data_IF_682107037082
#
_entry.id   IF_682107037082
#
_cell.length_a   1.000
_cell.length_b   1.000
_cell.length_c   1.000
_cell.angle_alpha   90.00
_cell.angle_beta   90.00
_cell.angle_gamma   90.00
#
_symmetry.space_group_name_H-M   'P 1'
#
loop_
_entity.id
_entity.type
_entity.pdbx_description
1 polymer ?
#
# COMPACT_ATOMS: atom_id res chain seq x y z
N UNK A 1 -6.87 -15.26 -23.04
CA UNK A 1 -7.91 -15.42 -21.56
C UNK A 1 -7.44 -15.89 -20.26
N UNK A 2 -6.30 -16.58 -20.40
CA UNK A 2 -5.87 -17.49 -19.30
C UNK A 2 -4.76 -16.79 -18.46
N UNK A 3 -3.73 -15.70 -19.68
CA UNK A 3 -2.69 -15.17 -18.90
C UNK A 3 -3.85 -14.19 -17.91
N UNK A 4 -4.77 -13.04 -18.52
CA UNK A 4 -5.49 -12.22 -17.58
C UNK A 4 -6.20 -12.77 -16.72
N UNK A 5 -6.72 -13.98 -16.45
CA UNK A 5 -7.49 -14.55 -15.26
C UNK A 5 -6.43 -15.10 -14.70
N UNK A 6 -5.02 -15.47 -14.88
CA UNK A 6 -4.25 -15.98 -14.06
C UNK A 6 -3.82 -14.39 -13.08
N UNK A 7 -3.61 -13.69 -14.04
CA UNK A 7 -3.19 -12.27 -13.59
C UNK A 7 -4.25 -11.55 -12.73
N UNK A 8 -5.49 -11.77 -13.12
CA UNK A 8 -6.48 -11.07 -12.13
C UNK A 8 -6.84 -11.84 -11.05
N UNK A 9 -6.83 -12.91 -10.76
CA UNK A 9 -7.32 -14.17 -10.00
C UNK A 9 -5.61 -13.90 -8.92
N UNK A 10 -4.83 -13.41 -9.48
CA UNK A 10 -3.72 -13.11 -8.52
C UNK A 10 -3.08 -14.49 -7.83
N UNK A 11 -3.57 -15.30 -8.49
CA UNK A 11 -3.22 -17.09 -8.13
C UNK A 11 -1.95 -17.25 -7.74
N UNK A 12 -0.82 -16.92 -8.23
CA UNK A 12 1.09 -17.30 -7.24
C UNK A 12 0.76 -15.94 -6.21
N UNK A 13 -0.11 -15.05 -5.69
CA UNK A 13 -0.14 -14.62 -4.45
C UNK A 13 -0.75 -15.73 -2.93
N UNK A 14 -1.49 -16.61 -3.70
CA UNK A 14 -2.53 -17.20 -2.81
C UNK A 14 -1.37 -18.05 -1.66
N UNK A 15 -0.64 -18.61 -1.60
CA UNK A 15 0.54 -19.27 -0.75
C UNK A 15 0.40 -17.85 0.21
N UNK A 16 0.52 -16.80 0.06
CA UNK A 16 0.79 -15.40 0.87
C UNK A 16 -0.25 -15.56 1.85
N UNK A 17 -1.57 -15.74 1.50
CA UNK A 17 -2.83 -15.56 1.74
C UNK A 17 -3.42 -16.36 2.72
N UNK A 18 -3.47 -16.30 4.27
CA UNK A 18 -3.74 -17.07 5.44
C UNK A 18 -3.08 -18.46 5.71
N UNK A 19 -1.39 -17.94 5.54
CA UNK A 19 -0.54 -18.59 5.73
C UNK A 19 -1.08 -19.41 6.86
N UNK A 20 -0.48 -18.70 7.86
CA UNK A 20 -0.47 -18.45 9.59
C UNK A 20 -1.56 -17.34 9.82
N UNK A 21 -2.75 -17.93 9.71
CA UNK A 21 -3.63 -17.07 10.54
C UNK A 21 -3.59 -16.70 12.10
N UNK A 22 -3.20 -16.96 12.65
CA UNK A 22 -3.14 -16.51 14.29
C UNK A 22 -1.08 -16.07 14.49
N UNK A 23 -0.78 -16.88 13.30
CA UNK A 23 0.57 -15.98 13.68
C UNK A 23 0.71 -14.80 13.27
N UNK A 24 0.88 -14.72 11.55
CA UNK A 24 1.05 -13.17 10.80
C UNK A 24 -0.38 -12.18 10.85
N UNK A 25 -1.42 -12.64 11.63
CA UNK A 25 -2.66 -11.67 11.81
C UNK A 25 -2.61 -10.82 12.82
N UNK A 26 -1.99 -11.12 13.68
CA UNK A 26 -1.73 -10.68 15.30
C UNK A 26 -0.61 -9.62 14.94
N UNK A 27 0.92 -9.88 14.50
CA UNK A 27 1.70 -9.73 14.55
C UNK A 27 1.36 -7.91 13.41
N UNK A 28 1.07 -8.36 12.34
CA UNK A 28 0.76 -7.07 11.20
C UNK A 28 -0.19 -6.63 11.50
N UNK A 29 -2.13 -6.81 12.11
CA UNK A 29 -2.38 -5.91 13.17
C UNK A 29 -1.60 -5.02 14.19
N UNK A 30 -0.98 -6.01 15.22
CA UNK A 30 0.20 -5.14 16.05
C UNK A 30 1.08 -4.03 15.52
N UNK A 31 1.54 -4.30 14.28
CA UNK A 31 2.10 -3.32 13.52
C UNK A 31 1.45 -2.30 13.15
N UNK A 32 0.69 -2.59 12.40
CA UNK A 32 -0.30 -1.22 11.29
C UNK A 32 -0.68 -0.08 12.83
N UNK A 33 -0.86 -1.00 13.96
CA UNK A 33 -1.76 -0.06 15.40
C UNK A 33 -0.34 0.74 15.67
N UNK A 34 0.56 0.48 15.67
CA UNK A 34 1.59 0.77 16.44
C UNK A 34 1.97 1.98 15.54
N UNK A 35 2.14 1.63 14.02
CA UNK A 35 2.04 2.74 13.25
C UNK A 35 1.40 3.82 12.63
N UNK A 36 0.05 3.82 13.27
CA UNK A 36 -1.08 4.23 12.60
C UNK A 36 -1.48 5.89 13.02
N UNK A 37 -0.74 5.88 14.16
CA UNK A 37 -0.21 6.99 14.56
C UNK A 37 1.09 8.16 14.40
N UNK A 38 1.86 7.90 14.12
CA UNK A 38 3.01 8.48 12.97
C UNK A 38 2.01 8.57 11.55
N UNK A 39 1.42 8.16 10.78
CA UNK A 39 0.80 8.13 9.65
C UNK A 39 -0.35 8.99 9.75
N UNK A 40 -1.31 8.77 10.69
CA UNK A 40 -2.30 9.69 11.01
C UNK A 40 -2.26 10.15 12.01
N UNK A 41 -2.67 11.80 12.66
CA UNK A 41 -2.97 12.19 13.93
C UNK A 41 -3.94 12.23 14.82
N UNK A 42 -4.15 11.18 15.88
CA UNK A 42 -4.66 11.15 16.46
C UNK A 42 -5.92 12.34 17.04
N UNK A 43 -5.91 13.37 16.06
CA UNK A 43 -6.71 14.36 15.97
C UNK A 43 -7.58 14.05 14.89
N UNK A 44 -7.02 13.21 13.94
CA UNK A 44 -7.66 12.55 12.24
C UNK A 44 -8.34 11.16 12.90
N UNK A 45 -7.58 10.67 13.59
CA UNK A 45 -8.48 9.03 14.15
C UNK A 45 -9.47 9.52 14.96
N UNK A 46 -9.38 10.53 15.52
CA UNK A 46 -10.88 10.38 16.70
C UNK A 46 -11.80 11.02 16.09
N UNK A 47 -11.46 12.25 14.59
CA UNK A 47 -12.28 12.78 13.99
C UNK A 47 -13.23 11.35 12.78
N UNK A 48 -12.26 10.61 12.77
CA UNK A 48 -12.56 9.32 12.02
C UNK A 48 -13.56 8.47 12.95
N UNK A 49 -13.48 8.08 13.56
CA UNK A 49 -14.74 7.71 14.79
C UNK A 49 -15.70 8.45 15.10
N UNK A 50 -15.88 9.89 15.07
CA UNK A 50 -16.81 10.47 15.13
C UNK A 50 -17.72 10.91 14.14
N UNK A 51 -17.08 10.66 12.63
CA UNK A 51 -17.67 10.56 11.73
C UNK A 51 -18.31 8.81 11.51
N UNK A 52 -17.47 7.90 11.79
CA UNK A 52 -18.13 6.63 11.81
C UNK A 52 -19.91 6.88 12.09
N UNK A 53 -19.19 6.97 13.89
CA UNK A 53 -20.56 7.33 14.50
C UNK A 53 -21.96 7.79 13.70
N UNK A 54 -21.33 9.09 13.77
CA UNK A 54 -22.47 10.27 13.20
C UNK A 54 -22.83 9.42 11.16
N UNK A 55 -22.19 9.13 10.53
CA UNK A 55 -22.78 8.13 9.65
C UNK A 55 -23.75 7.32 10.26
N UNK A 56 -23.44 6.39 10.99
CA UNK A 56 -23.77 5.04 11.72
C UNK A 56 -25.44 5.66 11.81
N UNK A 57 -25.41 6.46 12.73
CA UNK A 57 -27.05 7.38 13.14
C UNK A 57 -27.62 7.94 11.83
N UNK A 58 -27.24 9.04 10.87
CA UNK A 58 -27.66 9.79 10.36
C UNK A 58 -28.08 9.42 8.68
N UNK A 59 -26.82 8.32 8.54
CA UNK A 59 -26.94 7.97 7.10
C UNK A 59 -25.87 6.69 7.12
N UNK A 60 -26.96 5.16 7.90
CA UNK A 60 -26.36 4.29 8.09
C UNK A 60 -26.14 3.19 6.75
N UNK A 61 -26.41 3.47 5.90
CA UNK A 61 -25.33 2.79 4.55
C UNK A 61 -24.71 3.14 3.95
N UNK A 62 -24.58 4.36 3.98
CA UNK A 62 -23.17 5.07 3.59
C UNK A 62 -22.05 4.43 5.14
N UNK A 63 -22.23 4.52 5.94
CA UNK A 63 -21.74 4.29 7.83
C UNK A 63 -21.11 2.92 7.16
N UNK A 64 -22.26 1.96 7.48
CA UNK A 64 -22.05 0.32 7.12
C UNK A 64 -21.22 0.24 5.70
N UNK A 65 -21.32 0.60 4.11
CA UNK A 65 -20.09 0.83 3.37
C UNK A 65 -19.10 0.90 3.97
N UNK A 66 -18.81 2.23 4.43
CA UNK A 66 -17.64 2.27 4.64
C UNK A 66 -16.56 1.88 5.54
N UNK A 67 -17.64 1.41 6.62
CA UNK A 67 -16.39 0.37 7.75
C UNK A 67 -16.58 -0.87 7.58
N UNK A 68 -17.35 -1.58 6.52
CA UNK A 68 -17.40 -2.82 5.70
C UNK A 68 -15.88 -2.96 4.93
N UNK A 69 -16.24 -1.59 4.10
CA UNK A 69 -15.14 -1.69 3.05
C UNK A 69 -13.60 -1.55 4.12
N UNK A 70 -13.59 -1.02 5.19
CA UNK A 70 -12.62 -0.81 6.02
C UNK A 70 -11.96 -2.11 6.38
N UNK A 71 -12.89 -2.78 7.09
CA UNK A 71 -13.17 -3.94 7.75
C UNK A 71 -12.75 -4.79 6.77
N UNK A 72 -12.93 -4.98 5.49
CA UNK A 72 -12.74 -6.20 5.02
C UNK A 72 -11.17 -5.86 4.26
N UNK A 73 -11.17 -4.43 4.41
CA UNK A 73 -9.38 -3.65 3.85
C UNK A 73 -8.81 -4.52 4.88
N UNK A 74 -8.70 -4.09 6.12
CA UNK A 74 -8.06 -4.68 7.24
C UNK A 74 -7.41 -6.06 7.36
N UNK A 75 -8.98 -6.97 6.91
CA UNK A 75 -9.03 -8.68 6.80
C UNK A 75 -7.97 -8.74 5.79
N UNK A 76 -8.18 -7.96 5.04
CA UNK A 76 -7.49 -8.11 3.73
C UNK A 76 -5.91 -8.51 3.94
N UNK A 77 -5.40 -7.61 4.55
CA UNK A 77 -3.65 -7.19 4.46
C UNK A 77 -3.17 -7.69 5.65
N UNK A 78 -4.17 -7.98 6.91
CA UNK A 78 -3.79 -8.62 8.24
C UNK A 78 -3.28 -10.33 7.61
N UNK A 79 -4.04 -10.43 6.71
CA UNK A 79 -4.32 -12.09 6.60
C UNK A 79 -2.90 -12.18 4.80
N UNK A 80 -1.96 -11.00 4.71
CA UNK A 80 -1.50 -11.38 3.65
C UNK A 80 0.11 -11.19 4.21
N UNK A 81 0.65 -12.41 3.89
CA UNK A 81 2.40 -12.66 4.36
C UNK A 81 3.08 -12.02 3.48
N UNK A 82 3.01 -10.54 3.54
CA UNK A 82 4.21 -9.90 2.49
C UNK A 82 4.89 -9.20 2.62
N UNK A 83 6.08 -8.52 2.65
CA UNK A 83 7.36 -7.99 3.22
C UNK A 83 6.92 -6.76 2.89
N UNK A 84 6.80 -6.61 2.06
CA UNK A 84 6.16 -4.69 1.25
C UNK A 84 4.56 -4.36 1.93
N UNK A 85 4.48 -4.76 3.07
CA UNK A 85 2.87 -4.29 3.38
C UNK A 85 2.35 -3.04 3.58
N UNK A 86 3.44 -2.89 3.72
CA UNK A 86 2.87 -0.66 4.19
C UNK A 86 2.49 0.00 2.96
N UNK A 87 2.64 -0.44 1.89
CA UNK A 87 1.91 -0.50 1.22
C UNK A 87 0.13 -0.10 1.03
N UNK A 88 0.08 -1.30 1.11
CA UNK A 88 -1.54 -2.15 1.02
C UNK A 88 -1.93 -1.38 2.56
N UNK A 89 -1.92 -0.47 3.36
CA UNK A 89 -2.42 0.23 4.25
C UNK A 89 -2.61 1.75 3.62
N UNK A 90 -2.68 2.09 2.61
CA UNK A 90 -2.58 3.27 2.20
C UNK A 90 -4.28 3.44 2.00
N UNK A 91 -4.96 2.47 1.12
CA UNK A 91 -6.32 2.20 1.07
C UNK A 91 -6.78 2.32 2.53
N UNK A 92 -6.77 1.94 3.60
CA UNK A 92 -7.43 1.97 4.78
C UNK A 92 -7.33 3.11 5.39
N UNK A 93 -6.18 3.95 4.93
CA UNK A 93 -6.19 5.51 5.56
C UNK A 93 -6.67 6.47 4.69
N UNK A 94 -7.10 5.91 3.37
CA UNK A 94 -8.32 6.57 3.26
C UNK A 94 -9.29 6.57 3.34
N UNK A 95 -9.76 5.36 3.72
CA UNK A 95 -11.12 5.19 4.04
C UNK A 95 -11.46 6.06 5.44
N UNK A 96 -10.18 6.34 6.42
CA UNK A 96 -10.20 6.80 7.49
C UNK A 96 -10.23 8.24 7.67
N UNK A 97 -9.46 8.99 6.57
CA UNK A 97 -9.91 10.03 6.04
C UNK A 97 -11.09 10.64 5.67
N UNK A 98 -12.08 9.73 4.94
CA UNK A 98 -13.53 9.44 4.81
C UNK A 98 -13.92 9.71 5.81
N UNK A 99 -13.86 9.24 6.85
CA UNK A 99 -14.68 8.96 8.13
C UNK A 99 -14.51 10.30 8.52
N UNK A 100 -12.84 10.91 8.90
CA UNK A 100 -12.41 11.75 9.64
C UNK A 100 -13.36 13.57 9.17
N UNK A 101 -13.12 13.22 7.68
CA UNK A 101 -14.39 14.10 6.93
C UNK A 101 -15.54 14.05 7.35
N UNK A 102 -16.30 12.85 7.33
CA UNK A 102 -17.85 13.31 8.22
C UNK A 102 -17.72 13.57 9.27
N UNK A 103 -16.67 13.04 10.43
CA UNK A 103 -16.66 13.69 11.61
C UNK A 103 -16.49 15.31 11.69
N UNK A 104 -15.92 15.57 10.64
CA UNK A 104 -15.39 17.20 11.06
C UNK A 104 -16.93 17.84 10.75
N UNK A 105 -17.71 17.41 9.32
CA UNK A 105 -18.79 17.61 9.43
C UNK A 105 -19.74 17.97 10.65
N UNK A 106 -19.98 16.43 11.23
CA UNK A 106 -20.33 16.03 12.59
C UNK A 106 -20.61 17.21 13.63
N UNK A 107 -18.76 17.45 13.92
CA UNK A 107 -18.62 18.48 15.02
C UNK A 107 -18.50 19.77 14.56
N UNK A 108 -19.02 20.03 13.15
CA UNK A 108 -19.33 21.56 12.78
C UNK A 108 -21.00 21.77 12.92
N UNK A 109 -22.05 20.57 12.62
CA UNK A 109 -23.37 20.87 13.19
C UNK A 109 -23.49 20.56 14.78
N UNK A 110 -22.56 19.75 15.42
CA UNK A 110 -23.04 19.84 16.93
C UNK A 110 -22.75 21.92 17.10
N UNK A 111 -21.66 22.10 16.64
CA UNK A 111 -21.30 23.93 17.15
C UNK A 111 -22.36 24.68 16.47
N UNK A 112 -23.19 24.15 15.02
CA UNK A 112 -24.12 24.75 14.91
C UNK A 112 -25.27 24.65 15.82
N UNK A 113 -26.07 23.44 16.41
CA UNK A 113 -26.65 23.06 16.88
C UNK A 113 -26.82 23.72 18.53
N UNK A 114 -25.49 24.09 18.97
CA UNK A 114 -25.60 24.75 19.99
C UNK A 114 -25.11 26.60 19.83
N UNK A 115 -25.38 27.21 18.98
CA UNK A 115 -25.30 28.22 18.38
C UNK A 115 -26.91 28.55 18.28
N UNK A 116 -27.74 27.81 17.44
CA UNK A 116 -29.27 28.18 17.32
C UNK A 116 -29.93 28.74 18.88
N UNK A 117 -29.53 28.29 19.96
CA UNK A 117 -30.39 28.96 21.09
C UNK A 117 -29.58 30.19 21.35
N UNK A 118 -28.78 31.05 20.56
CA UNK A 118 -28.11 32.34 21.27
C UNK A 118 -27.72 33.31 20.00
N UNK A 119 -28.03 32.95 18.67
CA UNK A 119 -27.64 33.80 17.57
C UNK A 119 -28.84 33.72 16.58
N UNK A 120 -29.14 34.84 15.92
CA UNK A 120 -30.03 35.34 14.72
C UNK A 120 -29.66 34.19 13.60
N UNK A 121 -30.61 34.21 12.75
CA UNK A 121 -30.14 33.02 11.44
C UNK A 121 -29.14 33.54 10.54
N UNK A 122 -28.98 35.17 10.23
CA UNK A 122 -27.78 35.33 9.57
C UNK A 122 -26.69 35.33 10.52
N UNK A 123 -25.97 35.06 11.74
CA UNK A 123 -25.40 35.01 12.07
C UNK A 123 -25.13 33.20 12.27
N UNK A 124 -26.16 32.72 12.56
CA UNK A 124 -25.58 31.25 12.36
C UNK A 124 -25.06 30.94 11.03
N UNK A 125 -25.59 31.56 9.83
CA UNK A 125 -24.98 31.13 8.86
C UNK A 125 -23.48 31.86 8.89
N UNK A 126 -22.92 32.55 9.55
CA UNK A 126 -21.90 33.24 9.12
C UNK A 126 -20.97 32.16 9.98
N UNK A 127 -21.51 32.47 11.34
CA UNK A 127 -20.94 31.49 12.21
C UNK A 127 -20.53 29.66 11.78
N UNK A 128 -21.66 29.04 10.77
CA UNK A 128 -21.48 28.17 10.42
C UNK A 128 -20.33 28.10 9.04
N UNK A 129 -20.31 29.13 8.14
CA UNK A 129 -18.85 29.38 7.23
C UNK A 129 -17.21 29.64 8.38
N UNK A 130 -17.90 30.31 9.12
CA UNK A 130 -16.24 30.75 10.09
C UNK A 130 -15.59 29.22 11.02
N UNK A 131 -16.77 28.52 11.17
CA UNK A 131 -17.01 26.96 11.85
C UNK A 131 -16.24 25.83 11.26
N UNK A 132 -16.49 26.55 9.40
CA UNK A 132 -15.77 25.33 8.42
C UNK A 132 -14.57 25.94 8.15
N UNK A 133 -14.51 26.79 8.09
CA UNK A 133 -12.73 27.28 7.83
C UNK A 133 -12.07 27.33 8.86
N UNK A 134 -12.60 27.01 10.12
CA UNK A 134 -11.65 27.13 11.41
C UNK A 134 -11.51 25.68 11.62
N UNK A 135 -12.54 24.53 11.26
CA UNK A 135 -11.83 23.31 11.04
C UNK A 135 -10.85 22.82 10.08
N UNK A 136 -10.91 23.75 8.91
CA UNK A 136 -10.24 23.33 7.65
C UNK A 136 -8.56 23.47 8.34
N UNK A 137 -8.72 25.11 8.41
CA UNK A 137 -7.58 25.73 9.01
C UNK A 137 -6.51 24.72 10.12
N UNK A 138 -7.36 23.98 11.18
CA UNK A 138 -6.91 23.45 11.74
C UNK A 138 -6.49 21.68 11.48
N UNK A 139 -6.91 21.41 10.44
CA UNK A 139 -6.57 20.03 9.42
C UNK A 139 -5.35 20.15 8.78
N UNK A 140 -5.53 21.68 7.95
CA UNK A 140 -4.13 22.03 7.64
C UNK A 140 -3.00 22.29 8.35
N UNK A 141 -3.25 22.91 9.55
CA UNK A 141 -2.13 22.95 10.91
C UNK A 141 -1.47 21.89 11.01
N UNK A 142 -2.46 20.93 11.78
CA UNK A 142 -1.65 20.26 12.34
C UNK A 142 -2.00 18.58 11.77
N UNK A 143 -2.58 18.19 10.77
CA UNK A 143 -2.68 17.19 9.87
C UNK A 143 -1.66 17.25 8.93
N UNK A 144 -2.09 18.62 7.93
CA UNK A 144 -1.10 18.41 6.62
C UNK A 144 -0.13 18.87 6.64
N UNK A 145 0.23 19.90 7.55
CA UNK A 145 1.63 20.68 7.30
C UNK A 145 2.93 19.86 7.82
N UNK A 146 2.82 18.86 9.21
CA UNK A 146 3.71 18.24 9.46
C UNK A 146 4.30 17.19 8.68
N UNK A 147 3.38 16.58 7.59
CA UNK A 147 3.63 15.63 7.15
C UNK A 147 4.38 16.54 5.37
N UNK A 148 3.63 17.53 4.64
CA UNK A 148 3.97 18.43 3.85
C UNK A 148 5.64 19.07 3.98
N UNK A 149 5.67 20.06 5.59
CA UNK A 149 6.74 20.61 5.70
C UNK A 149 8.03 20.24 5.27
N UNK A 150 8.74 18.76 5.59
CA UNK A 150 9.79 18.07 4.86
C UNK A 150 10.14 17.73 3.64
N UNK A 151 8.88 17.61 3.13
CA UNK A 151 8.92 17.23 1.64
C UNK A 151 8.87 18.71 0.69
N UNK A 152 8.07 19.92 1.30
CA UNK A 152 8.33 20.94 0.88
C UNK A 152 9.02 21.34 -0.48
N UNK A 153 10.29 21.49 0.12
CA UNK A 153 11.37 21.74 -1.40
C UNK A 153 11.24 20.99 -2.18
N UNK A 154 11.74 19.62 -2.20
CA UNK A 154 11.38 18.73 -3.19
C UNK A 154 10.28 18.78 -3.81
N UNK A 155 8.86 19.02 -3.59
CA UNK A 155 7.68 19.15 -4.44
C UNK A 155 7.62 20.77 -4.85
N UNK A 156 7.85 21.47 -4.84
CA UNK A 156 8.10 22.34 -5.31
C UNK A 156 9.41 22.99 -6.44
N UNK A 157 10.38 21.98 -6.45
CA UNK A 157 11.62 21.78 -7.32
C UNK A 157 11.22 20.40 -8.33
N UNK A 158 9.67 20.13 -8.60
CA UNK A 158 9.08 19.25 -9.59
C UNK A 158 9.90 18.00 -9.07
N UNK A 159 10.36 17.66 -7.94
CA UNK A 159 11.35 16.53 -7.66
C UNK A 159 10.63 15.51 -6.56
N UNK A 160 10.72 14.01 -7.37
CA UNK A 160 10.05 13.53 -6.32
C UNK A 160 10.45 13.17 -4.95
N UNK A 161 10.09 13.50 -3.94
CA UNK A 161 10.51 13.78 -2.41
C UNK A 161 10.77 12.18 -1.92
N UNK A 162 10.58 11.15 -2.42
CA UNK A 162 10.93 9.82 -1.88
C UNK A 162 12.32 9.37 -2.60
N UNK A 163 13.05 9.20 -2.26
CA UNK A 163 14.50 8.30 -2.24
C UNK A 163 14.40 7.09 -3.57
N UNK A 164 14.33 7.13 -4.45
CA UNK A 164 13.95 5.43 -5.14
C UNK A 164 15.36 5.37 -5.86
N UNK A 165 16.26 5.69 -5.30
CA UNK A 165 18.17 5.47 -5.28
C UNK A 165 18.28 3.55 -5.07
N UNK A 166 17.25 2.82 -4.27
CA UNK A 166 17.40 1.73 -4.23
C UNK A 166 17.02 0.77 -4.99
N UNK A 167 16.15 1.11 -5.63
CA UNK A 167 14.67 0.51 -6.68
C UNK A 167 15.11 0.40 -8.33
N UNK A 168 15.52 -0.56 -8.42
CA UNK A 168 16.28 -0.87 -9.79
C UNK A 168 15.19 -0.41 -11.17
N UNK A 169 14.67 0.20 -11.21
CA UNK A 169 12.92 0.44 -12.40
C UNK A 169 14.13 0.77 -13.64
N UNK A 170 14.81 1.91 -13.64
CA UNK A 170 15.82 2.36 -14.34
C UNK A 170 17.45 2.50 -14.41
N UNK A 171 18.20 1.79 -13.92
CA UNK A 171 19.47 1.30 -13.82
C UNK A 171 19.63 0.85 -15.34
N UNK A 172 20.25 1.61 -16.01
CA UNK A 172 20.72 1.33 -17.87
C UNK A 172 21.95 0.25 -17.56
N UNK A 173 22.44 0.43 -16.46
CA UNK A 173 23.71 -0.31 -16.18
C UNK A 173 23.15 -1.79 -15.56
N UNK A 174 22.23 -2.16 -15.06
CA UNK A 174 21.44 -3.21 -14.99
C UNK A 174 21.41 -4.06 -15.85
N UNK A 175 20.61 -3.03 -17.12
CA UNK A 175 20.28 -3.66 -18.26
C UNK A 175 20.91 -4.01 -18.98
N UNK A 176 22.29 -3.25 -19.11
CA UNK A 176 23.21 -3.60 -19.99
C UNK A 176 24.46 -4.68 -19.47
N UNK A 177 24.55 -4.74 -17.96
CA UNK A 177 24.79 -6.29 -17.38
C UNK A 177 23.91 -7.55 -17.83
N UNK A 178 22.53 -7.56 -17.51
CA UNK A 178 21.63 -8.46 -18.17
C UNK A 178 22.19 -9.36 -19.36
N UNK A 179 21.98 -7.85 -20.08
CA UNK A 179 22.07 -8.41 -21.73
C UNK A 179 23.99 -8.68 -21.92
N UNK A 180 24.85 -7.96 -21.33
CA UNK A 180 26.13 -8.80 -21.89
C UNK A 180 26.34 -10.40 -20.70
N UNK A 181 26.07 -10.53 -19.96
CA UNK A 181 25.55 -11.47 -19.27
C UNK A 181 25.31 -12.84 -20.36
N UNK A 182 23.69 -12.57 -20.75
CA UNK A 182 22.92 -13.65 -21.55
C UNK A 182 23.53 -13.50 -22.93
N UNK A 183 24.27 -12.92 -23.43
CA UNK A 183 24.87 -13.29 -24.77
C UNK A 183 26.06 -13.82 -24.48
N UNK A 184 26.72 -14.76 -23.38
CA UNK A 184 27.79 -15.01 -23.23
C UNK A 184 27.46 -16.76 -22.33
N UNK A 185 25.90 -16.64 -22.50
CA UNK A 185 25.13 -17.78 -21.92
C UNK A 185 25.59 -18.99 -23.05
N UNK A 186 25.96 -20.40 -22.08
CA UNK A 186 25.62 -21.27 -23.33
C UNK A 186 24.34 -21.83 -23.56
N UNK A 187 24.36 -22.55 -24.50
CA UNK A 187 23.08 -23.27 -25.05
C UNK A 187 22.46 -24.00 -24.02
N UNK A 188 20.89 -23.64 -23.73
CA UNK A 188 20.37 -24.62 -22.74
C UNK A 188 20.87 -23.76 -21.44
N UNK A 189 21.09 -23.46 -20.87
CA UNK A 189 21.87 -22.88 -19.65
C UNK A 189 20.79 -22.95 -18.79
N UNK A 190 20.61 -23.41 -17.56
CA UNK A 190 19.69 -23.10 -16.42
C UNK A 190 20.61 -22.15 -15.33
N UNK A 191 19.94 -21.03 -15.52
CA UNK A 191 20.31 -20.13 -14.19
C UNK A 191 20.13 -19.73 -13.08
N UNK A 192 20.26 -19.84 -11.83
CA UNK A 192 19.76 -19.76 -10.79
C UNK A 192 20.15 -18.14 -9.97
N UNK A 193 19.41 -17.43 -9.75
CA UNK A 193 19.21 -15.82 -9.91
C UNK A 193 18.38 -15.47 -8.75
N UNK A 194 18.43 -13.94 -8.33
CA UNK A 194 17.62 -13.77 -7.54
C UNK A 194 16.35 -12.74 -8.25
N UNK A 195 15.52 -12.14 -7.53
CA UNK A 195 13.95 -11.84 -7.99
C UNK A 195 14.51 -10.33 -8.55
N UNK A 196 15.60 -9.73 -8.59
CA UNK A 196 15.76 -8.01 -9.17
C UNK A 196 16.32 -8.68 -10.84
N UNK A 197 17.05 -9.77 -10.66
CA UNK A 197 17.62 -10.17 -11.90
C UNK A 197 16.83 -11.20 -13.10
N UNK A 198 16.27 -11.73 -12.24
CA UNK A 198 15.56 -12.93 -12.93
C UNK A 198 15.09 -11.92 -14.33
N UNK A 199 13.78 -11.53 -13.68
CA UNK A 199 13.03 -10.48 -15.19
C UNK A 199 13.92 -9.49 -16.24
N UNK A 200 15.67 -8.79 -15.45
CA UNK A 200 15.87 -8.43 -16.68
C UNK A 200 16.72 -9.84 -17.30
N UNK A 201 16.96 -10.51 -16.71
CA UNK A 201 17.71 -11.94 -18.06
C UNK A 201 16.51 -12.66 -18.80
N UNK A 202 15.32 -12.52 -18.53
CA UNK A 202 13.65 -13.03 -19.13
C UNK A 202 13.76 -11.88 -20.17
N UNK A 203 13.91 -10.63 -19.78
CA UNK A 203 13.74 -9.71 -21.10
C UNK A 203 14.91 -9.85 -21.80
N UNK A 204 16.03 -9.58 -21.77
CA UNK A 204 17.25 -9.59 -22.31
C UNK A 204 17.49 -10.67 -23.41
N UNK A 205 17.49 -12.09 -22.53
CA UNK A 205 17.15 -13.25 -23.62
C UNK A 205 16.15 -13.36 -24.43
N UNK A 206 14.77 -13.29 -23.57
CA UNK A 206 13.49 -13.88 -24.72
C UNK A 206 13.34 -12.57 -25.96
N UNK A 207 13.41 -11.20 -25.06
CA UNK A 207 12.63 -10.11 -26.25
C UNK A 207 14.05 -9.61 -26.64
N UNK A 208 15.18 -9.76 -26.18
CA UNK A 208 16.30 -8.49 -27.08
C UNK A 208 16.98 -9.77 -27.75
N UNK A 209 17.20 -10.63 -27.41
CA UNK A 209 18.46 -11.85 -27.75
C UNK A 209 17.61 -13.06 -28.81
N UNK A 210 16.50 -13.03 -28.48
CA UNK A 210 15.82 -14.39 -28.84
C UNK A 210 15.70 -15.73 -28.45
N UNK A 211 16.62 -15.70 -27.36
CA UNK A 211 17.54 -16.89 -27.17
C UNK A 211 16.55 -17.58 -25.94
N UNK A 212 15.38 -18.35 -26.34
CA UNK A 212 14.06 -19.27 -25.51
C UNK A 212 14.99 -20.38 -25.05
N UNK A 213 15.94 -20.48 -25.67
CA UNK A 213 16.38 -21.89 -24.96
C UNK A 213 17.68 -21.38 -23.15
N UNK A 214 17.17 -20.03 -22.76
CA UNK A 214 17.97 -20.27 -21.76
C UNK A 214 16.88 -20.22 -20.54
N UNK A 215 17.04 -20.71 -19.22
CA UNK A 215 15.96 -20.96 -18.49
C UNK A 215 16.21 -20.10 -17.24
N UNK A 216 15.56 -18.94 -16.53
CA UNK A 216 15.98 -18.47 -14.99
C UNK A 216 14.93 -18.97 -14.11
N UNK A 217 15.28 -19.18 -12.95
CA UNK A 217 14.79 -19.36 -11.49
C UNK A 217 15.50 -19.21 -10.88
N UNK A 218 14.63 -18.10 -10.07
CA UNK A 218 14.18 -17.37 -8.70
C UNK A 218 14.70 -18.52 -7.85
N UNK A 219 15.72 -18.25 -6.99
CA UNK A 219 16.34 -19.17 -6.04
C UNK A 219 15.74 -18.67 -4.27
N UNK A 220 15.32 -17.61 -4.41
CA UNK A 220 14.93 -17.25 -3.08
C UNK A 220 13.60 -17.42 -2.70
N UNK A 221 12.99 -18.20 -1.59
CA UNK A 221 11.88 -17.99 -1.60
C UNK A 221 10.92 -17.33 -0.93
N UNK A 222 11.54 -16.07 -0.27
CA UNK A 222 10.67 -14.38 -0.74
C UNK A 222 12.34 -13.37 -0.49
N UNK A 223 11.96 -12.13 -0.72
CA UNK A 223 12.83 -11.02 -0.46
C UNK A 223 13.47 -11.45 1.09
N UNK A 224 14.94 -11.27 1.58
CA UNK A 224 15.24 -11.74 3.07
C UNK A 224 14.84 -12.94 3.45
N UNK A 225 14.29 -13.88 3.02
CA UNK A 225 14.30 -14.93 3.74
C UNK A 225 15.41 -15.98 3.44
N UNK A 226 16.51 -16.42 4.10
CA UNK A 226 17.67 -16.90 3.82
C UNK A 226 17.41 -18.40 3.52
N UNK A 227 17.89 -19.06 2.56
CA UNK A 227 18.07 -20.07 2.24
C UNK A 227 17.26 -20.56 0.54
N UNK A 228 17.20 -22.05 0.16
CA UNK A 228 16.57 -22.00 -1.53
C UNK A 228 15.33 -22.60 -1.14
N UNK A 229 14.69 -21.97 -1.98
CA UNK A 229 12.79 -22.23 -2.34
C UNK A 229 13.16 -23.63 -2.14
N UNK A 230 11.73 -24.15 -1.88
CA UNK A 230 11.05 -25.64 -2.26
C UNK A 230 11.24 -25.73 -3.73
N UNK A 231 10.88 -25.01 -4.20
CA UNK A 231 10.07 -24.79 -5.80
C UNK A 231 11.74 -25.42 -6.60
N UNK A 232 12.74 -24.19 -6.34
CA UNK A 232 14.01 -24.37 -6.56
C UNK A 232 14.64 -26.03 -6.21
N UNK A 233 14.50 -26.48 -5.19
CA UNK A 233 14.88 -27.88 -4.71
C UNK A 233 14.51 -29.32 -5.69
N UNK A 234 12.71 -28.76 -5.45
CA UNK A 234 11.97 -29.55 -6.70
C UNK A 234 12.38 -29.57 -7.83
N UNK A 235 12.60 -28.41 -8.56
CA UNK A 235 12.92 -28.49 -10.07
C UNK A 235 14.13 -28.62 -10.35
N UNK A 236 15.37 -28.96 -9.48
CA UNK A 236 16.18 -29.71 -9.68
C UNK A 236 16.19 -30.94 -9.42
N UNK A 237 15.47 -31.57 -8.68
CA UNK A 237 15.58 -32.92 -8.50
C UNK A 237 14.65 -33.58 -9.73
N UNK A 238 14.12 -32.55 -10.72
CA UNK A 238 13.32 -33.52 -11.44
C UNK A 238 14.22 -32.98 -12.93
N UNK A 239 14.67 -32.01 -13.07
CA UNK A 239 15.63 -31.64 -14.18
C UNK A 239 17.65 -31.81 -13.88
N UNK A 240 17.57 -32.44 -13.34
CA UNK A 240 19.05 -32.07 -12.71
C UNK A 240 19.87 -33.85 -12.42
N UNK A 241 18.81 -34.39 -11.56
CA UNK A 241 19.50 -35.55 -11.53
C UNK A 241 19.06 -36.71 -12.24
N UNK A 242 20.12 -37.29 -13.14
CA UNK A 242 20.61 -38.05 -13.73
C UNK A 242 21.16 -39.24 -13.03
#
# INVERSE_FOLDING_TARGET
MERLLFGWSARQFRSFMFADIPGVTYAQAAEYWANLAIELSWVVIALAVIGAVALLVRRWRVGLLLLTALTVQLLYFFNYEIWDLYVFYIPSYVLLALLAVAGMGAVADLGTIALRGLASPAQIRWGNLGLGIAVALLVLGFAVWPVFRPQKDAVIAGEVPFNFDEYPVFDESLQNFAIATVVNMPENAIVFTDWDLVWPYYYAAHILGGRHDLTFVETYPADDVDGVADSVVDYAAINLTD
#
